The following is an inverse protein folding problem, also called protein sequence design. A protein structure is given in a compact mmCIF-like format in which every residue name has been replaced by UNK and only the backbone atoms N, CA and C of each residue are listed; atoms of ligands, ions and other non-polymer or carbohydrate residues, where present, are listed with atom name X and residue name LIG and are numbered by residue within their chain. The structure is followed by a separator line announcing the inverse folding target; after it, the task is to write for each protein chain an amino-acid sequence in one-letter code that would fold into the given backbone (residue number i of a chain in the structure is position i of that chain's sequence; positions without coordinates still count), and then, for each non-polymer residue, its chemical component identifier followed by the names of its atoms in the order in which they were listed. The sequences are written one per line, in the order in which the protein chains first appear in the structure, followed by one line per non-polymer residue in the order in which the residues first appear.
data_IF_387434484911
#
_entry.id   IF_387434484911
#
_cell.length_a   1.000
_cell.length_b   1.000
_cell.length_c   1.000
_cell.angle_alpha   90.00
_cell.angle_beta   90.00
_cell.angle_gamma   90.00
#
_symmetry.space_group_name_H-M   'P 1'
#
loop_
_entity.id
_entity.type
_entity.pdbx_description
1 polymer ?
#
# COMPACT_ATOMS: atom_id res chain seq x y z
N UNK A 1 -24.92 18.56 -2.54
CA UNK A 1 -23.77 16.84 -1.99
C UNK A 1 -22.62 17.47 -1.48
N UNK A 2 -21.96 17.17 -0.40
CA UNK A 2 -20.88 17.83 0.60
C UNK A 2 -19.49 16.51 -0.28
N UNK A 3 -18.98 17.41 -1.06
CA UNK A 3 -17.62 16.82 -2.17
C UNK A 3 -16.74 16.43 -0.53
N UNK A 4 -16.61 14.91 -0.44
CA UNK A 4 -15.32 14.50 0.56
C UNK A 4 -14.15 14.87 -0.13
N UNK A 5 -13.53 15.34 0.14
CA UNK A 5 -11.90 15.81 -0.27
C UNK A 5 -10.80 14.57 0.65
N UNK A 6 -10.44 13.82 -0.08
CA UNK A 6 -9.20 12.76 0.10
C UNK A 6 -8.12 12.82 0.12
N UNK A 7 -6.51 13.90 0.70
CA UNK A 7 -6.28 14.22 0.66
C UNK A 7 -5.96 15.55 -0.29
N UNK A 8 -7.14 16.31 -0.40
CA UNK A 8 -6.50 17.68 -1.40
C UNK A 8 -6.82 17.54 -2.78
N UNK A 9 -7.21 16.29 -3.54
CA UNK A 9 -7.54 16.02 -4.83
C UNK A 9 -9.18 15.65 -4.40
N UNK A 10 -9.75 16.70 -5.65
CA UNK A 10 -10.96 16.11 -5.72
C UNK A 10 -11.20 14.92 -6.25
N UNK A 11 -12.36 14.00 -6.10
CA UNK A 11 -12.21 12.72 -6.25
C UNK A 11 -12.78 12.04 -7.66
N UNK A 12 -11.22 12.90 -8.64
CA UNK A 12 -11.64 12.80 -9.99
C UNK A 12 -11.54 12.36 -11.07
N UNK A 13 -10.59 11.57 -11.07
CA UNK A 13 -10.73 10.23 -11.58
C UNK A 13 -10.55 8.86 -11.92
N UNK A 14 -10.19 8.51 -10.42
CA UNK A 14 -10.59 7.06 -10.24
C UNK A 14 -12.01 6.76 -10.07
N UNK A 15 -12.59 5.49 -11.12
CA UNK A 15 -13.51 5.44 -10.72
C UNK A 15 -14.14 4.80 -9.02
N UNK A 16 -15.65 4.70 -8.53
CA UNK A 16 -15.87 4.46 -7.30
C UNK A 16 -15.17 2.93 -7.23
N UNK A 17 -14.20 2.18 -6.07
CA UNK A 17 -14.17 0.93 -6.69
C UNK A 17 -15.31 0.34 -6.52
N UNK A 18 -14.97 -0.95 -7.59
CA UNK A 18 -16.87 -1.94 -7.73
C UNK A 18 -16.50 -2.82 -6.55
N UNK A 19 -18.34 -3.12 -5.88
CA UNK A 19 -18.36 -3.89 -4.73
C UNK A 19 -18.01 -5.53 -5.16
N UNK A 20 -16.74 -5.83 -4.54
CA UNK A 20 -16.51 -7.32 -4.75
C UNK A 20 -16.87 -8.05 -3.46
N UNK A 21 -18.03 -8.96 -3.73
CA UNK A 21 -18.37 -9.56 -2.99
C UNK A 21 -17.32 -11.15 -2.79
N UNK A 22 -17.03 -11.28 -1.45
CA UNK A 22 -15.65 -12.36 -1.00
C UNK A 22 -14.70 -12.59 -1.73
N UNK A 23 -13.51 -11.17 -1.82
CA UNK A 23 -12.88 -11.05 -2.38
C UNK A 23 -11.75 -11.75 -2.85
N UNK A 24 -11.57 -12.47 -1.41
CA UNK A 24 -10.59 -13.71 -1.14
C UNK A 24 -10.85 -15.15 -1.60
N UNK A 25 -12.12 -15.23 -2.62
CA UNK A 25 -12.94 -16.31 -3.10
C UNK A 25 -12.31 -15.94 -4.72
N UNK A 26 -12.65 -14.48 -4.98
CA UNK A 26 -12.40 -14.80 -6.45
C UNK A 26 -11.25 -14.10 -6.81
N UNK A 27 -10.22 -13.68 -5.77
CA UNK A 27 -8.69 -13.74 -6.04
C UNK A 27 -8.01 -14.50 -5.32
N UNK A 28 -7.20 -15.04 -5.99
CA UNK A 28 -5.75 -15.88 -5.24
C UNK A 28 -5.26 -15.19 -4.56
N UNK A 29 -4.63 -15.34 -4.00
CA UNK A 29 -3.43 -14.71 -2.97
C UNK A 29 -1.98 -14.15 -3.40
N UNK A 30 -1.43 -14.71 -4.32
CA UNK A 30 -0.24 -14.25 -5.69
C UNK A 30 -0.82 -13.16 -6.58
N UNK A 31 -2.69 -12.99 -6.89
CA UNK A 31 -2.62 -11.79 -7.62
C UNK A 31 -2.90 -10.35 -6.85
N UNK A 32 -3.50 -10.74 -5.58
CA UNK A 32 -3.72 -10.11 -4.23
C UNK A 32 -2.44 -9.27 -4.21
N UNK A 33 -1.33 -9.81 -4.01
CA UNK A 33 0.06 -9.47 -3.77
C UNK A 33 1.17 -9.23 -4.89
N UNK A 34 0.41 -9.47 -6.17
CA UNK A 34 1.38 -8.85 -7.45
C UNK A 34 0.74 -7.18 -7.33
N UNK A 35 -0.84 -7.31 -7.01
CA UNK A 35 -1.51 -5.57 -6.85
C UNK A 35 -1.08 -4.61 -6.07
N UNK A 36 -0.62 -5.31 -4.58
CA UNK A 36 -0.08 -4.84 -3.22
C UNK A 36 0.80 -4.29 -3.49
N UNK A 37 2.15 -5.32 -4.24
CA UNK A 37 3.44 -4.54 -3.87
C UNK A 37 3.41 -3.34 -5.00
N UNK A 38 2.72 -3.29 -6.07
CA UNK A 38 2.70 -2.01 -7.13
C UNK A 38 2.11 -0.94 -6.20
N UNK A 39 1.45 -1.31 -5.47
CA UNK A 39 0.48 0.06 -4.07
C UNK A 39 1.58 0.22 -3.45
N UNK A 40 2.37 -0.60 -2.27
CA UNK A 40 2.93 -0.26 -1.71
C UNK A 40 4.10 0.12 -2.05
N UNK A 41 5.11 -0.24 -3.09
CA UNK A 41 6.36 0.89 -3.48
C UNK A 41 5.79 2.23 -4.05
N UNK A 42 4.57 2.09 -4.76
CA UNK A 42 4.12 3.73 -4.82
C UNK A 42 4.03 4.34 -3.98
N UNK A 43 4.02 4.27 -2.66
CA UNK A 43 3.61 4.92 -1.21
C UNK A 43 4.80 4.79 -0.90
N UNK A 44 5.69 3.72 -0.82
CA UNK A 44 7.11 4.01 -0.44
C UNK A 44 8.14 5.04 -1.29
N UNK A 45 7.92 4.87 -2.83
CA UNK A 45 8.59 6.12 -3.08
C UNK A 45 8.02 7.42 -2.95
N UNK A 46 6.95 7.71 -3.27
CA UNK A 46 5.85 8.89 -2.50
C UNK A 46 6.64 9.67 -1.36
N UNK A 47 6.28 8.46 -0.47
CA UNK A 47 7.15 8.89 0.86
C UNK A 47 8.28 9.74 0.92
N UNK A 48 9.61 8.65 0.09
CA UNK A 48 10.94 9.63 -0.17
C UNK A 48 11.14 10.52 -0.87
N UNK A 49 9.96 10.60 -1.80
CA UNK A 49 10.07 11.43 -2.93
C UNK A 49 10.39 12.91 -2.82
N UNK A 50 10.13 13.59 -1.11
CA UNK A 50 10.44 14.64 -0.43
C UNK A 50 11.15 14.22 0.51
N UNK A 51 12.29 15.35 1.03
CA UNK A 51 12.86 16.43 0.14
C UNK A 51 13.51 15.28 -1.13
N UNK A 52 14.16 16.07 -1.94
CA UNK A 52 14.93 15.79 -2.78
C UNK A 52 15.78 14.85 -2.42
N UNK A 53 16.18 13.81 -2.58
CA UNK A 53 17.73 13.31 -2.77
C UNK A 53 18.27 12.34 -3.70
N UNK A 54 19.84 12.44 -3.73
CA UNK A 54 20.45 11.53 -4.90
C UNK A 54 19.75 10.45 -5.16
N UNK A 55 19.62 10.19 -6.88
CA UNK A 55 19.14 8.77 -6.55
C UNK A 55 19.14 7.54 -6.45
N UNK A 56 20.81 7.43 -5.81
CA UNK A 56 21.36 5.87 -5.32
C UNK A 56 20.73 5.87 -3.81
N UNK A 57 20.50 7.35 -3.47
CA UNK A 57 20.28 7.52 -2.08
C UNK A 57 18.80 7.29 -2.08
N UNK A 58 18.14 7.88 -2.93
CA UNK A 58 16.59 7.59 -2.88
C UNK A 58 16.26 6.34 -3.44
N UNK A 59 16.75 5.34 -3.99
CA UNK A 59 16.75 3.91 -4.60
C UNK A 59 16.72 3.25 -3.26
N UNK A 60 17.98 3.21 -2.51
CA UNK A 60 18.48 2.71 -1.41
C UNK A 60 17.41 2.66 -0.23
N UNK A 61 16.58 4.18 0.02
CA UNK A 61 15.49 3.95 0.95
C UNK A 61 14.59 3.29 1.10
N UNK A 62 14.28 3.56 -1.17
CA UNK A 62 12.77 2.66 -1.29
C UNK A 62 13.06 1.05 -0.95
N UNK A 63 14.61 0.60 -1.45
CA UNK A 63 14.40 -0.84 -1.50
C UNK A 63 14.94 -1.25 0.33
N UNK A 64 14.80 -0.17 0.67
CA UNK A 64 15.38 -0.72 2.39
C UNK A 64 14.04 -0.64 2.86
N UNK A 65 12.62 -0.47 2.06
CA UNK A 65 10.92 -0.63 2.70
C UNK A 65 10.65 -1.67 2.06
N UNK A 66 10.62 -1.77 0.77
CA UNK A 66 10.02 -2.41 -0.18
C UNK A 66 10.95 -4.13 -0.20
N UNK A 67 12.37 -4.54 0.25
CA UNK A 67 12.47 -6.01 0.04
C UNK A 67 11.74 -6.47 0.93
N UNK A 68 11.30 -7.94 0.61
CA UNK A 68 10.91 -9.25 1.77
C UNK A 68 10.97 -9.41 2.88
N UNK A 69 12.15 -9.00 3.55
CA UNK A 69 12.92 -8.87 4.68
C UNK A 69 11.79 -7.95 5.40
N UNK A 70 12.24 -6.89 5.09
CA UNK A 70 11.32 -5.32 5.60
C UNK A 70 9.45 -5.93 5.93
N UNK A 71 9.52 -6.22 4.39
CA UNK A 71 7.95 -6.61 4.84
C UNK A 71 7.47 -7.85 5.33
N UNK A 72 8.38 -8.58 5.97
CA UNK A 72 7.76 -9.65 6.82
C UNK A 72 7.84 -8.90 8.44
N UNK A 73 9.35 -8.64 8.44
CA UNK A 73 9.06 -7.76 9.78
C UNK A 73 8.05 -6.85 10.28
N UNK A 74 7.49 -5.88 9.17
CA UNK A 74 6.38 -5.27 9.22
C UNK A 74 5.09 -6.35 9.16
N UNK A 75 5.08 -7.19 8.75
CA UNK A 75 3.45 -8.01 8.59
C UNK A 75 3.69 -8.61 10.20
N UNK A 76 4.92 -9.14 10.91
CA UNK A 76 4.98 -9.46 12.41
C UNK A 76 4.79 -8.95 13.04
N UNK A 77 4.97 -7.61 13.30
CA UNK A 77 5.07 -6.21 13.97
C UNK A 77 3.06 -6.06 13.74
N UNK A 78 2.18 -5.71 12.80
CA UNK A 78 1.10 -5.65 12.22
C UNK A 78 0.44 -7.15 12.77
N UNK A 79 0.68 -7.88 12.91
CA UNK A 79 -0.16 -8.88 13.61
C UNK A 79 0.32 -8.75 14.99
N UNK A 80 1.33 -8.85 15.66
CA UNK A 80 1.55 -8.50 17.05
C UNK A 80 0.52 -7.09 17.62
N UNK A 81 0.33 -6.94 16.90
CA UNK A 81 -0.82 -5.27 17.58
C UNK A 81 -1.53 -5.31 16.81
N UNK A 82 -2.45 -4.82 17.48
CA UNK A 82 -4.12 -5.19 17.66
C UNK A 82 -4.81 -4.03 16.05
N UNK A 83 -3.81 -4.31 15.36
CA UNK A 83 -4.31 -3.18 13.96
C UNK A 83 -4.86 -3.71 12.79
N UNK A 84 -4.53 -4.73 12.43
CA UNK A 84 -5.13 -5.56 11.38
C UNK A 84 -7.10 -6.05 12.41
N UNK A 85 -7.68 -6.07 11.35
CA UNK A 85 -9.23 -6.31 11.67
C UNK A 85 -9.24 -7.74 11.81
N UNK A 86 -10.36 -8.51 11.83
CA UNK A 86 -10.34 -10.37 11.72
C UNK A 86 -9.99 -11.09 10.24
N UNK A 87 -10.90 -9.61 9.62
CA UNK A 87 -11.27 -10.24 8.13
C UNK A 87 -9.49 -9.76 7.37
N UNK A 88 -8.72 -8.94 8.00
CA UNK A 88 -7.20 -8.49 7.63
C UNK A 88 -6.07 -9.77 7.99
N UNK A 89 -6.62 -10.19 9.10
CA UNK A 89 -5.79 -11.47 9.40
C UNK A 89 -5.60 -12.45 8.78
#
# INVERSE_FOLDING_TARGET
AKKSTYMGFEKWWLPPAPEVKKPRSLYNAASLAYLGDCIYELYARRHFFFPPLSINEYNKRVMDVVKCESQDLLLNKLLGEDFLTEEER
#
